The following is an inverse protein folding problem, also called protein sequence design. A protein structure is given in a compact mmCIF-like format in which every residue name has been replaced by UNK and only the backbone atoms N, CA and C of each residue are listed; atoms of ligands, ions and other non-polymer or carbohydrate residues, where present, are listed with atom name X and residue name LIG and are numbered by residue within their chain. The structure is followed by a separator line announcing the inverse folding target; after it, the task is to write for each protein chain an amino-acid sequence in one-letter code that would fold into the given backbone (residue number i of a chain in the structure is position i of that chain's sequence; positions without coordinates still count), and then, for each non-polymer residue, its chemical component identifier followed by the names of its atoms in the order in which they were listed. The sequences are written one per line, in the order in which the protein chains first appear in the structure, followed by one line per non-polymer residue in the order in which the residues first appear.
data_IF_811349111956
#
_entry.id   IF_811349111956
#
_cell.length_a   1.000
_cell.length_b   1.000
_cell.length_c   1.000
_cell.angle_alpha   90.00
_cell.angle_beta   90.00
_cell.angle_gamma   90.00
#
_symmetry.space_group_name_H-M   'P 1'
#
loop_
_entity.id
_entity.type
_entity.pdbx_description
1 polymer ?
#
# COMPACT_ATOMS: atom_id res chain seq x y z
N UNK A 1 -3.79 -2.10 -10.88
CA UNK A 1 -3.88 -2.96 -9.61
C UNK A 1 -4.84 -3.24 -9.01
N UNK A 2 -5.36 -4.46 -8.55
CA UNK A 2 -6.68 -4.78 -7.84
C UNK A 2 -6.42 -4.54 -6.39
N UNK A 3 -7.74 -4.75 -6.24
CA UNK A 3 -7.72 -4.56 -4.26
C UNK A 3 -6.86 -5.32 -4.06
N UNK A 4 -7.59 -6.38 -3.81
CA UNK A 4 -6.58 -7.79 -3.86
C UNK A 4 -4.78 -7.81 -3.79
N UNK A 5 -4.48 -7.32 -4.72
CA UNK A 5 -3.15 -7.27 -4.95
C UNK A 5 -2.70 -5.92 -4.15
N UNK A 6 -3.62 -5.14 -3.69
CA UNK A 6 -2.83 -4.21 -2.18
C UNK A 6 -2.83 -4.83 -1.35
N UNK A 7 -3.52 -5.97 -0.73
CA UNK A 7 -3.16 -6.64 0.31
C UNK A 7 -2.35 -7.86 0.17
N UNK A 8 -1.72 -8.17 -1.03
CA UNK A 8 -0.80 -9.38 -0.99
C UNK A 8 0.60 -8.77 -1.06
N UNK A 9 0.22 -7.16 -1.45
CA UNK A 9 1.67 -6.51 -1.66
C UNK A 9 1.79 -6.04 0.27
N UNK A 10 1.09 -5.70 0.57
CA UNK A 10 1.03 -5.16 2.25
C UNK A 10 1.67 -6.18 2.69
N UNK A 11 0.99 -7.47 2.64
CA UNK A 11 1.60 -8.87 3.38
C UNK A 11 2.95 -8.95 2.94
N UNK A 12 3.62 -9.02 1.63
CA UNK A 12 5.19 -8.71 1.05
C UNK A 12 5.83 -8.04 1.77
N UNK A 13 5.50 -6.59 2.02
CA UNK A 13 6.68 -5.81 2.60
C UNK A 13 6.72 -5.88 3.95
N UNK A 14 5.68 -5.97 4.68
CA UNK A 14 5.43 -6.97 6.14
C UNK A 14 6.44 -7.70 6.37
N UNK A 15 6.56 -8.64 5.95
CA UNK A 15 7.25 -10.07 5.71
C UNK A 15 8.54 -9.69 5.29
N UNK A 16 9.22 -8.78 4.36
CA UNK A 16 10.23 -7.93 4.05
C UNK A 16 11.16 -7.27 5.12
N UNK A 17 10.48 -6.78 6.58
CA UNK A 17 10.64 -5.82 7.26
C UNK A 17 10.50 -4.34 7.02
N UNK A 18 9.52 -4.12 5.57
CA UNK A 18 9.63 -2.43 5.22
C UNK A 18 8.83 -2.22 5.59
N UNK A 19 9.40 -0.52 6.19
CA UNK A 19 8.71 0.21 7.04
C UNK A 19 6.97 0.66 6.32
N UNK A 20 6.43 0.14 7.03
CA UNK A 20 4.50 0.47 6.72
C UNK A 20 4.39 1.83 6.92
N UNK A 21 3.88 2.86 6.50
CA UNK A 21 3.53 4.16 6.92
C UNK A 21 1.99 4.35 7.75
N UNK A 22 0.99 3.75 6.29
CA UNK A 22 -0.03 3.68 6.18
C UNK A 22 -0.60 2.37 5.70
N UNK A 23 -1.14 1.39 6.64
CA UNK A 23 -1.59 -0.04 6.05
C UNK A 23 -2.75 0.55 5.20
N UNK A 24 -3.49 -1.06 3.93
CA UNK A 24 -4.23 -0.80 3.08
C UNK A 24 -5.26 -0.10 3.66
N UNK A 25 -5.42 1.46 3.04
CA UNK A 25 -6.99 2.45 3.79
C UNK A 25 -7.87 2.08 2.40
N UNK A 26 -9.05 1.65 2.55
CA UNK A 26 -10.14 2.50 1.84
C UNK A 26 -10.43 3.95 1.39
N UNK A 27 -11.05 4.30 0.62
CA UNK A 27 -10.82 5.37 0.35
C UNK A 27 -12.33 5.94 -0.91
N UNK A 28 -13.49 5.49 0.26
CA UNK A 28 -14.68 5.11 -0.94
C UNK A 28 -14.69 6.15 -1.52
N UNK A 29 -14.72 7.76 -1.38
CA UNK A 29 -14.82 8.82 -1.63
C UNK A 29 -14.40 8.57 -3.07
N UNK A 30 -12.98 8.40 -3.21
CA UNK A 30 -12.18 8.37 -4.72
C UNK A 30 -12.58 6.99 -5.36
N UNK A 31 -12.91 6.24 -4.94
CA UNK A 31 -13.11 4.84 -5.46
C UNK A 31 -11.68 4.06 -5.21
N UNK A 32 -10.79 4.28 -4.55
CA UNK A 32 -9.64 3.81 -4.75
C UNK A 32 -8.94 2.86 -2.79
N UNK A 33 -8.01 1.97 -3.28
CA UNK A 33 -7.27 1.70 -1.88
C UNK A 33 -6.22 1.61 -2.10
N UNK A 34 -5.56 2.64 -0.92
CA UNK A 34 -4.09 3.38 -1.01
C UNK A 34 -3.55 2.36 0.29
N UNK A 35 -1.77 2.42 0.18
CA UNK A 35 -1.00 1.41 1.01
C UNK A 35 0.30 2.82 0.75
N UNK A 36 0.77 3.18 2.06
CA UNK A 36 1.78 4.08 1.79
C UNK A 36 2.95 3.05 2.81
N UNK A 37 3.93 3.08 2.19
CA UNK A 37 5.48 3.27 2.96
C UNK A 37 7.08 3.18 2.32
N UNK A 38 8.05 3.31 3.14
CA UNK A 38 9.23 3.79 3.03
C UNK A 38 10.22 3.12 2.18
N UNK A 39 11.25 3.81 0.90
CA UNK A 39 11.90 2.58 0.21
C UNK A 39 13.15 3.02 1.08
N UNK A 40 14.16 2.19 0.73
CA UNK A 40 15.51 2.28 1.26
C UNK A 40 16.10 3.36 1.30
N UNK A 41 15.63 4.33 -0.04
CA UNK A 41 16.33 5.46 0.45
C UNK A 41 15.64 7.36 1.16
N UNK A 42 14.62 6.31 2.09
CA UNK A 42 13.31 6.86 3.06
C UNK A 42 12.52 7.73 1.75
N UNK A 43 12.36 7.69 0.74
CA UNK A 43 11.28 7.88 -0.20
C UNK A 43 9.74 7.61 0.61
N UNK A 44 9.12 8.59 -0.08
CA UNK A 44 7.68 7.56 0.44
C UNK A 44 6.63 7.49 -0.95
N UNK A 45 6.74 6.47 -0.92
CA UNK A 45 5.96 5.24 -2.26
C UNK A 45 4.34 4.80 -1.76
N UNK A 46 3.50 5.24 -2.64
CA UNK A 46 2.22 5.01 -2.94
C UNK A 46 1.49 4.05 -3.37
N UNK A 47 1.02 2.77 -3.25
CA UNK A 47 0.24 2.03 -3.97
C UNK A 47 -1.31 2.29 -3.95
N UNK A 48 -1.61 2.10 -5.09
CA UNK A 48 -3.23 2.29 -5.40
C UNK A 48 -3.58 1.45 -6.05
N UNK A 49 -4.88 1.03 -5.71
CA UNK A 49 -6.05 0.40 -6.36
C UNK A 49 -7.01 0.63 -6.63
N UNK A 50 -7.73 0.77 -7.85
CA UNK A 50 -9.26 1.29 -8.36
C UNK A 50 -10.08 0.20 -7.67
N UNK A 51 -11.36 0.50 -7.97
CA UNK A 51 -12.69 -0.56 -8.09
C UNK A 51 -13.32 -0.34 -9.35
#
# INVERSE_FOLDING_TARGET
MTVAAVDAWHRLLEARGVPILRAPTDLPQWRHRTLFFRDPEDNIIELYAEY
#
